data_IF_307192626580
#
_entry.id   IF_307192626580
#
_cell.length_a   1.000
_cell.length_b   1.000
_cell.length_c   1.000
_cell.angle_alpha   90.00
_cell.angle_beta   90.00
_cell.angle_gamma   90.00
#
_symmetry.space_group_name_H-M   'P 1'
#
loop_
_entity.id
_entity.type
_entity.pdbx_description
1 polymer ?
#
# COMPACT_ATOMS: atom_id res chain seq x y z
N UNK A 1 8.64 17.10 16.56
CA UNK A 1 7.62 16.23 16.17
C UNK A 1 6.62 15.99 17.57
N UNK A 2 6.98 15.36 18.74
CA UNK A 2 6.65 15.23 20.06
C UNK A 2 6.15 17.01 20.72
N UNK A 3 6.96 17.36 20.91
CA UNK A 3 6.43 18.91 20.90
C UNK A 3 5.96 19.42 20.07
N UNK A 4 5.35 19.37 18.79
CA UNK A 4 4.55 20.24 18.09
C UNK A 4 3.46 19.56 18.00
N UNK A 5 2.92 18.51 18.28
CA UNK A 5 1.93 17.63 18.93
C UNK A 5 1.34 18.34 20.04
N UNK A 6 2.39 18.29 21.30
CA UNK A 6 2.13 18.41 22.59
C UNK A 6 1.68 20.40 22.03
N UNK A 7 2.08 21.37 21.19
CA UNK A 7 1.63 23.00 21.03
C UNK A 7 0.38 22.98 20.48
N UNK A 8 0.11 21.84 19.10
CA UNK A 8 -1.02 21.71 18.90
C UNK A 8 -2.24 21.02 19.45
N UNK A 9 -2.63 20.44 20.50
CA UNK A 9 -2.98 20.17 21.38
C UNK A 9 -2.96 21.04 22.45
N UNK A 10 -2.36 21.36 22.49
CA UNK A 10 -2.49 22.75 23.87
C UNK A 10 -3.30 24.03 23.53
N UNK A 11 -3.30 23.73 21.93
CA UNK A 11 -4.20 24.97 21.02
C UNK A 11 -5.54 24.96 21.53
N UNK A 12 -5.86 23.18 20.82
CA UNK A 12 -7.34 22.51 20.74
C UNK A 12 -7.93 22.06 22.07
N UNK A 13 -6.87 22.21 23.37
CA UNK A 13 -7.98 21.92 24.23
C UNK A 13 -7.74 23.29 25.12
N UNK A 14 -6.99 24.59 24.53
CA UNK A 14 -7.06 25.92 25.14
C UNK A 14 -6.58 25.18 26.72
N UNK A 15 -5.78 24.82 26.94
CA UNK A 15 -4.80 24.26 27.96
C UNK A 15 -3.53 24.59 28.08
N UNK A 16 -2.96 25.75 28.31
CA UNK A 16 -1.38 25.78 27.76
C UNK A 16 -0.36 25.39 29.07
N UNK A 17 -0.95 24.77 29.51
CA UNK A 17 -0.42 24.43 31.29
C UNK A 17 0.00 22.52 31.01
N UNK A 18 -0.73 22.33 29.62
CA UNK A 18 -0.96 20.79 29.74
C UNK A 18 0.53 20.17 29.46
N UNK A 19 0.95 19.26 30.24
CA UNK A 19 2.43 18.51 29.95
C UNK A 19 2.45 17.70 28.92
N UNK A 20 3.98 16.84 28.81
CA UNK A 20 3.33 15.61 27.88
C UNK A 20 2.95 14.66 28.50
N UNK A 21 2.30 13.81 27.67
CA UNK A 21 1.04 12.34 28.33
C UNK A 21 1.49 11.56 27.20
N UNK A 22 1.41 10.34 28.06
CA UNK A 22 1.27 9.02 27.36
C UNK A 22 0.15 9.15 25.63
N UNK A 23 -1.23 10.22 25.90
CA UNK A 23 -1.70 10.61 24.51
C UNK A 23 -0.79 10.91 23.47
N UNK A 24 0.20 11.78 24.08
CA UNK A 24 0.85 12.75 23.04
C UNK A 24 2.16 12.05 22.47
N UNK A 25 2.19 11.05 23.33
CA UNK A 25 3.63 9.98 23.12
C UNK A 25 2.81 9.22 21.60
N UNK A 26 2.16 8.74 22.16
CA UNK A 26 1.48 7.84 21.20
C UNK A 26 0.66 7.94 20.03
N UNK A 27 0.39 9.45 19.64
CA UNK A 27 0.01 9.85 18.58
C UNK A 27 1.53 10.33 17.99
N UNK A 28 2.34 10.69 18.19
CA UNK A 28 3.92 11.08 18.26
C UNK A 28 4.19 9.91 17.44
N UNK A 29 4.10 8.59 17.88
CA UNK A 29 4.63 7.15 17.33
C UNK A 29 3.54 6.71 15.88
N UNK A 30 2.51 7.02 16.13
CA UNK A 30 1.53 7.01 14.95
C UNK A 30 1.90 7.93 13.67
N UNK A 31 2.50 9.09 13.56
CA UNK A 31 2.82 9.76 13.00
C UNK A 31 4.03 9.21 12.26
N UNK A 32 5.06 8.80 12.82
CA UNK A 32 6.42 8.54 13.26
C UNK A 32 6.38 6.86 11.73
N UNK A 33 5.28 6.34 12.65
CA UNK A 33 4.94 5.38 12.07
C UNK A 33 4.11 5.68 10.50
N UNK A 34 3.48 6.31 10.21
CA UNK A 34 2.80 6.72 9.14
C UNK A 34 3.89 7.17 8.16
N UNK A 35 5.16 7.83 8.63
CA UNK A 35 6.00 8.35 7.32
C UNK A 35 6.95 6.81 6.87
N UNK A 36 6.96 6.19 8.00
CA UNK A 36 7.71 5.00 7.67
C UNK A 36 7.02 3.49 6.96
N UNK A 37 5.97 3.88 6.80
CA UNK A 37 4.95 3.25 6.00
C UNK A 37 5.15 3.77 4.93
N UNK A 38 4.91 5.31 4.61
CA UNK A 38 4.61 5.75 3.60
C UNK A 38 6.30 6.04 2.57
N UNK A 39 7.47 5.56 3.44
CA UNK A 39 8.82 5.96 3.29
C UNK A 39 8.93 4.27 2.32
N UNK A 40 8.92 3.26 3.39
CA UNK A 40 9.69 2.31 3.58
C UNK A 40 8.42 0.99 3.48
N UNK A 41 7.83 1.23 3.54
CA UNK A 41 6.55 0.30 3.86
C UNK A 41 6.85 -0.85 4.94
N UNK A 42 7.11 -0.15 5.97
CA UNK A 42 7.35 -0.67 7.60
C UNK A 42 7.12 -0.03 8.64
N UNK A 43 6.35 -1.07 9.40
CA UNK A 43 5.85 -0.52 11.09
C UNK A 43 7.45 -0.32 11.49
N UNK A 44 6.38 0.17 12.72
CA UNK A 44 8.05 0.79 13.73
C UNK A 44 8.68 -0.61 14.49
N UNK A 45 7.42 -1.61 14.76
CA UNK A 45 8.18 -2.74 15.51
C UNK A 45 9.15 -3.45 14.34
N UNK A 46 9.27 -3.67 13.13
CA UNK A 46 10.03 -4.23 12.17
C UNK A 46 11.39 -3.02 12.07
N UNK A 47 11.66 -1.90 12.46
CA UNK A 47 12.59 -1.28 12.76
C UNK A 47 13.24 -1.45 13.96
N UNK A 48 12.58 -2.18 14.95
CA UNK A 48 13.19 -2.01 16.71
C UNK A 48 12.90 -1.15 17.14
N UNK A 49 11.45 -0.24 16.71
CA UNK A 49 10.97 0.41 17.82
C UNK A 49 9.74 -0.04 18.65
N UNK A 50 9.42 0.98 19.50
CA UNK A 50 8.11 0.97 19.89
C UNK A 50 6.97 0.89 18.72
N UNK A 51 5.89 0.28 18.83
CA UNK A 51 5.12 -0.38 18.03
C UNK A 51 3.84 1.09 18.47
N UNK A 52 3.22 1.71 18.31
CA UNK A 52 1.98 2.48 19.02
C UNK A 52 0.67 2.14 18.93
N UNK A 53 0.02 2.30 19.98
CA UNK A 53 -1.23 1.82 20.35
C UNK A 53 -2.34 2.41 19.32
N UNK A 54 -2.68 1.96 17.89
CA UNK A 54 -3.62 2.32 17.65
C UNK A 54 -5.01 1.65 18.02
N UNK A 55 -6.04 2.41 18.08
CA UNK A 55 -7.35 1.42 18.06
C UNK A 55 -7.61 0.70 17.36
N UNK A 56 -8.09 -0.41 17.79
CA UNK A 56 -8.76 -1.63 16.23
C UNK A 56 -9.12 -0.93 15.27
N UNK A 57 -10.20 0.21 14.92
CA UNK A 57 -10.84 0.66 14.16
C UNK A 57 -9.82 1.61 13.08
N UNK A 58 -8.70 2.75 13.74
CA UNK A 58 -7.49 3.10 13.09
C UNK A 58 -6.73 2.40 12.36
N UNK A 59 -6.52 1.19 12.51
CA UNK A 59 -5.34 -0.09 12.11
C UNK A 59 -5.90 -0.43 10.69
N UNK A 60 -7.12 -0.75 10.86
CA UNK A 60 -8.11 -1.52 9.59
C UNK A 60 -8.81 0.33 8.81
N UNK A 61 -8.52 1.36 8.65
CA UNK A 61 -8.93 2.25 8.40
C UNK A 61 -7.67 2.47 7.76
N UNK A 62 -6.52 2.53 8.28
CA UNK A 62 -5.06 2.63 7.70
C UNK A 62 -4.92 1.59 6.35
N UNK A 63 -4.76 0.18 6.74
CA UNK A 63 -4.52 -0.61 5.91
C UNK A 63 -5.59 -0.53 4.51
N UNK A 64 -7.31 -0.40 5.29
CA UNK A 64 -8.22 -0.17 3.85
C UNK A 64 -7.81 0.97 2.79
N UNK A 65 -7.19 1.83 3.59
CA UNK A 65 -6.71 3.30 2.65
C UNK A 65 -5.08 2.90 1.75
N UNK A 66 -4.41 2.07 2.26
CA UNK A 66 -3.62 1.54 1.19
C UNK A 66 -3.77 0.75 0.72
N UNK A 67 -5.23 0.13 0.50
CA UNK A 67 -5.22 -1.08 -0.74
C UNK A 67 -6.50 -0.16 -1.44
N UNK A 68 -6.38 1.03 -1.35
CA UNK A 68 -7.02 2.19 -2.24
C UNK A 68 -6.82 2.16 -3.24
N UNK A 69 -6.84 1.42 -4.52
CA UNK A 69 -6.21 1.41 -5.93
C UNK A 69 -7.41 2.60 -6.71
N UNK A 70 -6.86 3.82 -7.30
CA UNK A 70 -8.53 4.15 -8.51
C UNK A 70 -8.44 2.67 -9.45
N UNK A 71 -9.31 2.01 -9.37
CA UNK A 71 -10.09 1.05 -9.89
C UNK A 71 -10.39 1.86 -11.68
N UNK A 72 -10.66 2.95 -11.79
CA UNK A 72 -10.95 3.13 -13.09
C UNK A 72 -9.68 3.49 -13.74
N UNK A 73 -8.73 4.27 -13.32
CA UNK A 73 -7.12 4.79 -14.16
C UNK A 73 -7.00 2.89 -13.78
N UNK A 74 -6.58 2.03 -13.27
CA UNK A 74 -6.62 0.55 -13.62
C UNK A 74 -7.16 0.19 -14.34
N UNK A 75 -8.57 0.00 -14.91
CA UNK A 75 -9.28 -0.27 -16.03
C UNK A 75 -8.81 0.46 -17.43
N UNK A 76 -8.27 1.49 -17.39
CA UNK A 76 -7.81 2.66 -18.58
C UNK A 76 -6.39 1.99 -18.82
N UNK A 77 -5.64 1.68 -17.74
CA UNK A 77 -3.90 1.03 -17.77
C UNK A 77 -4.50 -0.30 -18.58
N UNK A 78 -5.40 -0.90 -18.10
CA UNK A 78 -5.64 -2.40 -18.97
C UNK A 78 -5.90 -2.05 -20.54
N UNK A 79 -6.91 -1.61 -20.71
CA UNK A 79 -8.00 -1.13 -22.09
C UNK A 79 -6.27 -0.44 -22.56
N UNK A 80 -5.98 0.32 -22.45
CA UNK A 80 -5.06 1.03 -23.51
C UNK A 80 -3.92 0.33 -23.42
N UNK A 81 -3.21 -0.60 -22.88
CA UNK A 81 -1.46 -1.49 -22.72
C UNK A 81 -2.09 -3.25 -23.60
N UNK A 82 -3.22 -3.44 -22.96
CA UNK A 82 -3.11 -5.01 -23.77
C UNK A 82 -2.92 -5.20 -24.70
N UNK A 83 -3.59 -4.26 -26.16
CA UNK A 83 -3.62 -4.24 -27.28
C UNK A 83 -1.86 -4.06 -27.64
N UNK A 84 -1.15 -3.51 -26.63
CA UNK A 84 0.13 -3.54 -26.86
C UNK A 84 1.04 -4.85 -26.56
N UNK A 85 0.96 -5.78 -25.95
CA UNK A 85 0.90 -7.03 -26.03
C UNK A 85 1.57 -7.84 -26.90
N UNK A 86 2.67 -8.31 -27.33
CA UNK A 86 3.53 -9.22 -28.10
C UNK A 86 2.34 -10.29 -27.93
N UNK A 87 2.75 -11.34 -28.94
CA UNK A 87 1.84 -12.54 -29.11
C UNK A 87 2.32 -13.57 -27.88
N UNK A 88 3.66 -13.78 -27.30
CA UNK A 88 3.49 -14.22 -26.32
C UNK A 88 2.93 -13.73 -24.85
N UNK A 89 3.32 -12.62 -24.89
CA UNK A 89 2.74 -11.75 -23.82
C UNK A 89 1.30 -11.84 -23.52
N UNK A 90 0.72 -11.93 -24.67
CA UNK A 90 -0.85 -12.16 -25.07
C UNK A 90 -1.08 -13.43 -24.44
N UNK A 91 -0.85 -14.43 -25.14
CA UNK A 91 -1.04 -15.61 -24.12
C UNK A 91 -0.70 -16.24 -23.35
N UNK A 92 0.35 -15.11 -23.03
CA UNK A 92 0.88 -15.23 -21.07
C UNK A 92 -0.26 -14.92 -20.28
N UNK A 93 -0.89 -13.25 -20.48
CA UNK A 93 -1.93 -12.81 -20.31
C UNK A 93 -2.84 -13.31 -19.98
N UNK A 94 -3.59 -13.97 -21.01
CA UNK A 94 -4.69 -14.52 -21.12
C UNK A 94 -4.91 -15.73 -20.52
N UNK A 95 -3.51 -16.70 -20.43
CA UNK A 95 -3.83 -17.99 -19.89
C UNK A 95 -3.89 -17.48 -17.97
N UNK A 96 -3.37 -16.73 -17.65
CA UNK A 96 -2.76 -16.77 -16.38
C UNK A 96 -4.48 -16.02 -15.44
N UNK A 97 -4.84 -14.76 -16.28
CA UNK A 97 -6.34 -14.08 -16.29
C UNK A 97 -7.61 -15.11 -16.54
N UNK A 98 -7.40 -16.21 -17.09
CA UNK A 98 -8.33 -17.30 -17.27
C UNK A 98 -8.44 -18.82 -16.13
N UNK A 99 -6.66 -18.84 -15.50
CA UNK A 99 -6.07 -19.50 -14.38
C UNK A 99 -6.95 -18.92 -13.31
N UNK A 100 -6.55 -17.49 -12.92
CA UNK A 100 -7.38 -16.28 -12.08
C UNK A 100 -8.98 -16.68 -11.88
N UNK A 101 -9.64 -16.55 -12.94
CA UNK A 101 -11.17 -16.54 -12.97
C UNK A 101 -11.65 -17.63 -12.89
N UNK A 102 -10.89 -18.73 -12.95
CA UNK A 102 -11.43 -20.42 -12.72
C UNK A 102 -11.71 -20.53 -12.08
N UNK A 103 -10.63 -20.00 -10.70
CA UNK A 103 -10.13 -20.41 -9.39
C UNK A 103 -9.62 -21.60 -9.28
N UNK A 104 -8.50 -22.10 -10.60
CA UNK A 104 -7.66 -23.16 -10.61
C UNK A 104 -6.89 -23.33 -10.06
N UNK A 105 -5.93 -21.75 -9.65
CA UNK A 105 -5.02 -21.66 -9.23
C UNK A 105 -3.47 -21.97 -10.01
N UNK A 106 -2.87 -22.49 -9.26
CA UNK A 106 -1.18 -22.44 -9.80
C UNK A 106 -0.45 -21.59 -9.94
N UNK A 107 1.00 -22.39 -9.98
CA UNK A 107 2.20 -21.58 -9.80
C UNK A 107 2.48 -21.28 -11.40
N UNK A 108 2.67 -20.37 -11.73
CA UNK A 108 3.25 -19.93 -13.07
C UNK A 108 4.97 -19.17 -13.03
N UNK A 109 5.41 -19.61 -14.08
CA UNK A 109 7.20 -19.05 -13.88
C UNK A 109 6.85 -18.28 -15.64
N UNK A 110 7.48 -16.96 -15.40
CA UNK A 110 7.13 -16.27 -16.64
C UNK A 110 9.03 -15.95 -16.81
N UNK A 111 9.39 -16.83 -17.51
CA UNK A 111 10.95 -16.96 -18.35
C UNK A 111 10.93 -16.35 -19.04
N UNK A 112 11.81 -15.01 -19.71
CA UNK A 112 12.63 -14.30 -20.52
C UNK A 112 13.27 -13.47 -20.37
N UNK A 113 14.17 -12.89 -21.38
CA UNK A 113 15.60 -12.52 -21.25
C UNK A 113 15.55 -11.32 -20.63
N UNK A 114 16.73 -10.18 -20.19
CA UNK A 114 16.88 -9.07 -19.49
C UNK A 114 16.08 -8.46 -21.14
N UNK A 115 14.95 -7.53 -20.61
CA UNK A 115 14.60 -6.12 -21.73
C UNK A 115 13.14 -6.93 -22.28
N UNK A 116 12.71 -7.99 -22.10
CA UNK A 116 11.49 -8.58 -22.71
C UNK A 116 10.32 -7.99 -21.72
N UNK A 117 10.13 -6.50 -20.71
CA UNK A 117 9.21 -6.04 -20.88
C UNK A 117 8.27 -7.00 -19.81
N UNK A 118 9.20 -7.84 -18.80
CA UNK A 118 8.51 -9.25 -17.99
C UNK A 118 7.47 -8.29 -16.85
N UNK A 119 8.02 -6.70 -16.55
CA UNK A 119 7.70 -6.01 -15.32
C UNK A 119 6.04 -5.26 -16.63
N UNK A 120 6.06 -4.57 -17.17
CA UNK A 120 5.24 -4.57 -18.06
C UNK A 120 3.97 -5.56 -17.92
N UNK A 121 4.10 -6.46 -18.35
CA UNK A 121 3.09 -7.55 -18.73
C UNK A 121 2.66 -8.03 -16.85
N UNK A 122 3.76 -7.95 -15.78
CA UNK A 122 3.05 -8.06 -14.41
C UNK A 122 2.43 -7.48 -13.76
N UNK A 123 2.37 -5.60 -14.54
CA UNK A 123 1.94 -4.87 -14.25
C UNK A 123 0.25 -4.92 -14.74
N UNK A 124 0.09 -5.07 -15.80
CA UNK A 124 -1.01 -5.62 -16.54
C UNK A 124 -2.24 -6.70 -15.82
N UNK A 125 -1.36 -7.35 -15.23
CA UNK A 125 -1.43 -8.60 -15.06
C UNK A 125 -2.53 -8.53 -13.41
N UNK A 126 -1.66 -7.92 -12.71
CA UNK A 126 -1.89 -7.49 -11.03
C UNK A 126 -2.97 -5.50 -11.44
N UNK A 127 -2.91 -5.10 -12.56
CA UNK A 127 -3.99 -4.04 -13.18
C UNK A 127 -5.43 -4.83 -13.38
N UNK A 128 -5.36 -5.80 -13.96
CA UNK A 128 -6.93 -6.37 -14.63
C UNK A 128 -7.32 -7.45 -13.25
N UNK A 129 -6.50 -8.01 -12.31
CA UNK A 129 -7.10 -8.98 -11.28
C UNK A 129 -7.54 -8.75 -9.80
N UNK A 130 -6.93 -7.12 -9.80
CA UNK A 130 -7.78 -6.44 -8.90
C UNK A 130 -9.07 -6.56 -8.92
#
# INVERSE_FOLDING_TARGET
MSEDVLHRVRRQTLNPTLQMTEEIYNETLIMIEDMCLLMANKVLSCLGMTAPNRHMHDALNYELQREQYDIEALAETVRTNVPHLNQQQRIAYDTLIEAANSESGGIYFLAAPGGTEKTFLISLLLARIR
#
